data_IF_315144859674
#
_entry.id   IF_315144859674
#
_cell.length_a   1.000
_cell.length_b   1.000
_cell.length_c   1.000
_cell.angle_alpha   90.00
_cell.angle_beta   90.00
_cell.angle_gamma   90.00
#
_symmetry.space_group_name_H-M   'P 1'
#
loop_
_entity.id
_entity.type
_entity.pdbx_description
1 polymer ?
#
# COMPACT_ATOMS: atom_id res chain seq x y z
N UNK A 1 -12.39 -23.69 -2.45
CA UNK A 1 -13.10 -24.33 -3.60
C UNK A 1 -13.34 -22.98 -4.88
N UNK A 2 -13.23 -23.02 -5.67
CA UNK A 2 -13.66 -21.61 -6.58
C UNK A 2 -14.16 -22.11 -8.09
N UNK A 3 -15.81 -22.07 -7.43
CA UNK A 3 -17.07 -22.15 -8.33
C UNK A 3 -16.51 -22.07 -10.19
N UNK A 4 -16.62 -22.79 -10.07
CA UNK A 4 -16.81 -22.55 -11.87
C UNK A 4 -17.26 -21.47 -12.64
N UNK A 5 -17.03 -20.34 -13.74
CA UNK A 5 -17.40 -19.64 -13.87
C UNK A 5 -19.02 -19.66 -14.34
N UNK A 6 -19.79 -19.36 -14.00
CA UNK A 6 -21.10 -20.40 -14.66
C UNK A 6 -21.33 -19.26 -15.99
N UNK A 7 -21.75 -19.98 -17.18
CA UNK A 7 -21.92 -19.54 -18.54
C UNK A 7 -23.46 -18.72 -18.28
N UNK A 8 -23.71 -17.69 -17.95
CA UNK A 8 -24.98 -17.10 -17.62
C UNK A 8 -24.62 -15.61 -18.21
N UNK A 9 -25.31 -15.07 -19.10
CA UNK A 9 -25.77 -14.56 -20.44
C UNK A 9 -25.50 -13.08 -19.48
N UNK A 10 -25.25 -12.12 -20.45
CA UNK A 10 -25.02 -10.63 -19.84
C UNK A 10 -26.35 -10.22 -19.09
N UNK A 11 -26.03 -9.66 -17.79
CA UNK A 11 -27.25 -9.23 -17.18
C UNK A 11 -27.37 -7.80 -17.24
N UNK A 12 -28.46 -7.25 -17.64
CA UNK A 12 -28.91 -5.92 -17.87
C UNK A 12 -29.39 -4.88 -16.98
N UNK A 13 -29.10 -3.46 -16.72
CA UNK A 13 -29.82 -2.74 -15.91
C UNK A 13 -29.74 -1.40 -16.75
N UNK A 14 -30.73 -0.41 -16.61
CA UNK A 14 -30.46 1.12 -16.37
C UNK A 14 -30.79 1.85 -15.37
N UNK A 15 -29.87 2.74 -14.70
CA UNK A 15 -30.51 3.87 -14.14
C UNK A 15 -30.63 5.30 -14.62
N UNK A 16 -31.70 5.97 -13.97
CA UNK A 16 -31.55 7.54 -14.32
C UNK A 16 -30.49 8.36 -13.49
N UNK A 17 -31.04 9.51 -14.31
CA UNK A 17 -30.07 10.66 -13.63
C UNK A 17 -29.87 10.93 -12.23
N UNK A 18 -30.71 10.32 -11.82
CA UNK A 18 -30.31 10.47 -9.65
C UNK A 18 -29.82 9.21 -9.18
N UNK A 19 -29.17 8.40 -10.45
CA UNK A 19 -28.95 6.60 -9.91
C UNK A 19 -29.66 5.86 -9.57
N UNK A 20 -30.98 6.18 -9.91
CA UNK A 20 -32.10 5.17 -9.24
C UNK A 20 -32.18 3.67 -10.46
N UNK A 21 -32.45 2.76 -9.73
CA UNK A 21 -32.26 2.00 -10.74
C UNK A 21 -33.46 1.64 -11.21
N UNK A 22 -34.20 1.85 -12.35
CA UNK A 22 -35.07 2.42 -13.23
C UNK A 22 -35.86 0.39 -13.56
N UNK A 23 -34.58 0.41 -14.43
CA UNK A 23 -35.07 -1.19 -14.99
C UNK A 23 -33.89 -2.09 -14.56
N UNK A 24 -34.27 -3.33 -14.48
CA UNK A 24 -32.75 -4.70 -14.47
C UNK A 24 -33.47 -5.94 -14.32
N UNK A 25 -32.58 -6.89 -15.03
CA UNK A 25 -32.76 -8.31 -15.05
C UNK A 25 -32.80 -8.55 -13.81
N UNK A 26 -33.07 -9.56 -13.50
CA UNK A 26 -33.99 -10.26 -12.30
C UNK A 26 -32.88 -10.20 -10.85
N UNK A 27 -31.45 -10.97 -11.87
CA UNK A 27 -30.56 -10.82 -11.23
C UNK A 27 -30.04 -9.80 -10.32
N UNK A 28 -29.69 -8.68 -10.99
CA UNK A 28 -29.26 -7.52 -10.39
C UNK A 28 -30.30 -6.85 -9.86
N UNK A 29 -31.90 -6.96 -9.70
CA UNK A 29 -32.73 -6.81 -8.65
C UNK A 29 -32.55 -7.77 -7.38
N UNK A 30 -31.81 -9.11 -7.48
CA UNK A 30 -32.03 -10.09 -6.25
C UNK A 30 -30.78 -8.78 -5.30
N UNK A 31 -29.19 -8.68 -6.31
CA UNK A 31 -28.42 -7.53 -5.41
C UNK A 31 -28.62 -6.83 -5.01
N UNK A 32 -29.61 -6.08 -5.88
CA UNK A 32 -30.12 -4.84 -4.82
C UNK A 32 -30.90 -4.79 -3.23
N UNK A 33 -31.90 -5.87 -3.67
CA UNK A 33 -32.26 -6.39 -2.52
C UNK A 33 -31.85 -7.03 -1.32
N UNK A 34 -31.06 -7.95 -1.92
CA UNK A 34 -30.09 -8.51 -0.67
C UNK A 34 -29.10 -7.64 0.03
N UNK A 35 -28.76 -6.13 -0.86
CA UNK A 35 -27.88 -4.54 0.02
C UNK A 35 -29.49 -4.02 0.33
N UNK A 36 -30.43 -4.27 0.80
CA UNK A 36 -31.59 -3.93 1.35
C UNK A 36 -32.13 -2.48 0.79
N UNK A 37 -31.80 -2.55 -0.43
CA UNK A 37 -33.06 -1.41 -1.55
C UNK A 37 -33.73 -2.01 -2.45
N UNK A 38 -34.60 -1.59 -3.65
CA UNK A 38 -35.62 -2.03 -4.88
C UNK A 38 -35.77 -1.01 -5.52
N UNK A 39 -35.56 -1.87 -7.06
CA UNK A 39 -36.11 -0.74 -7.70
C UNK A 39 -36.86 0.30 -7.87
N UNK A 40 -36.59 1.03 -8.90
CA UNK A 40 -36.86 2.50 -8.55
C UNK A 40 -36.28 3.43 -7.35
N UNK A 41 -35.57 2.91 -6.60
CA UNK A 41 -34.59 3.25 -5.92
C UNK A 41 -33.09 3.51 -6.05
N UNK A 42 -32.44 4.56 -5.22
CA UNK A 42 -30.81 4.53 -5.79
C UNK A 42 -30.33 3.35 -5.57
N UNK A 43 -29.28 2.85 -6.81
CA UNK A 43 -28.64 1.21 -6.98
C UNK A 43 -27.83 1.53 -5.32
N UNK A 44 -27.73 0.47 -4.55
CA UNK A 44 -27.27 -0.16 -3.65
C UNK A 44 -25.92 -0.48 -3.28
N UNK A 45 -25.75 -0.63 -4.46
CA UNK A 45 -24.41 -1.30 -5.05
C UNK A 45 -23.19 -0.55 -5.40
N UNK A 46 -22.54 0.33 -4.57
CA UNK A 46 -21.57 1.76 -4.75
C UNK A 46 -20.59 1.35 -5.40
N UNK A 47 -19.89 0.69 -5.75
CA UNK A 47 -18.94 0.56 -6.62
C UNK A 47 -19.25 0.59 -8.21
N UNK A 48 -21.09 -0.11 -8.21
CA UNK A 48 -21.70 0.03 -9.67
C UNK A 48 -22.12 1.40 -10.43
N UNK A 49 -22.87 2.13 -8.97
CA UNK A 49 -22.85 3.46 -9.20
C UNK A 49 -21.82 4.32 -9.02
N UNK A 50 -21.01 3.42 -8.44
CA UNK A 50 -19.34 4.92 -9.14
C UNK A 50 -19.30 4.82 -10.69
N UNK A 51 -18.86 3.56 -11.27
CA UNK A 51 -18.88 3.51 -12.63
C UNK A 51 -19.61 3.61 -13.44
N UNK A 52 -21.32 4.06 -13.13
CA UNK A 52 -22.23 5.04 -14.01
C UNK A 52 -21.78 5.85 -13.98
N UNK A 53 -21.73 6.66 -12.36
CA UNK A 53 -21.46 8.21 -12.29
C UNK A 53 -20.30 8.41 -12.77
N UNK A 54 -19.25 7.98 -13.23
CA UNK A 54 -17.90 8.24 -14.29
C UNK A 54 -18.30 7.94 -15.82
N UNK A 55 -19.42 7.31 -15.93
CA UNK A 55 -19.69 6.98 -17.38
C UNK A 55 -20.53 8.25 -18.12
N UNK A 56 -21.34 8.90 -17.45
CA UNK A 56 -22.16 9.55 -17.30
C UNK A 56 -21.20 11.07 -17.37
N UNK A 57 -20.52 11.38 -16.29
CA UNK A 57 -19.62 12.50 -16.63
C UNK A 57 -18.49 12.88 -17.51
N UNK A 58 -18.00 11.67 -18.05
CA UNK A 58 -16.87 11.56 -19.07
C UNK A 58 -18.17 11.24 -20.77
N UNK A 59 -18.93 10.77 -21.04
CA UNK A 59 -20.15 10.94 -21.89
C UNK A 59 -19.61 9.95 -22.94
N UNK A 60 -18.12 8.66 -22.18
CA UNK A 60 -18.04 7.86 -22.99
C UNK A 60 -18.56 6.21 -22.11
N UNK A 61 -18.59 5.12 -23.17
CA UNK A 61 -18.58 3.89 -22.22
C UNK A 61 -17.34 3.47 -21.39
N UNK A 62 -17.37 3.01 -20.37
CA UNK A 62 -16.94 2.66 -18.80
C UNK A 62 -17.00 1.64 -19.01
N UNK A 63 -16.11 0.33 -19.16
CA UNK A 63 -15.55 -1.36 -18.61
C UNK A 63 -14.91 -1.09 -17.27
N UNK A 64 -14.98 -1.86 -16.57
CA UNK A 64 -14.28 -2.07 -14.77
C UNK A 64 -15.10 -3.16 -14.03
N UNK A 65 -14.35 -3.86 -13.50
CA UNK A 65 -14.35 -4.97 -12.54
C UNK A 65 -15.10 -3.93 -11.23
N UNK A 66 -16.54 -4.61 -10.82
CA UNK A 66 -16.87 -4.20 -9.55
C UNK A 66 -17.29 -5.91 -8.73
N UNK A 67 -17.25 -5.34 -7.10
CA UNK A 67 -17.47 -6.23 -6.06
C UNK A 67 -19.03 -5.67 -5.74
N UNK A 68 -20.18 -6.17 -5.73
CA UNK A 68 -21.33 -6.45 -5.10
C UNK A 68 -21.29 -7.41 -3.99
N UNK A 69 -21.16 -6.72 -2.75
CA UNK A 69 -21.92 -7.18 -1.31
C UNK A 69 -23.16 -7.99 -1.48
N UNK A 70 -22.84 -9.26 -1.41
CA UNK A 70 -24.40 -10.01 -0.85
C UNK A 70 -24.54 -10.46 0.37
N UNK A 71 -25.88 -11.64 1.10
CA UNK A 71 -26.15 -11.30 2.14
C UNK A 71 -25.32 -12.58 2.80
N UNK A 72 -25.19 -13.52 2.15
CA UNK A 72 -24.15 -15.31 2.09
C UNK A 72 -22.90 -14.97 1.25
N UNK A 73 -22.66 -14.28 -0.06
CA UNK A 73 -21.60 -14.36 -0.97
C UNK A 73 -21.24 -12.92 -1.53
N UNK A 74 -19.98 -12.30 -1.65
CA UNK A 74 -19.64 -11.23 -2.56
C UNK A 74 -20.26 -12.11 -3.78
N UNK A 75 -20.08 -10.69 -5.09
CA UNK A 75 -20.49 -11.35 -5.96
C UNK A 75 -19.04 -9.96 -7.04
N UNK A 76 -18.40 -10.59 -7.57
CA UNK A 76 -17.06 -9.99 -8.62
C UNK A 76 -18.19 -10.06 -9.71
N UNK A 77 -18.03 -8.83 -10.45
CA UNK A 77 -18.64 -9.18 -11.86
C UNK A 77 -18.05 -8.12 -12.72
N UNK A 78 -18.15 -7.76 -13.92
CA UNK A 78 -17.58 -6.94 -14.86
C UNK A 78 -18.46 -6.15 -15.26
N UNK A 79 -18.87 -4.82 -15.01
CA UNK A 79 -19.57 -4.01 -15.17
C UNK A 79 -19.49 -3.32 -16.63
N UNK A 80 -20.21 -2.96 -18.04
CA UNK A 80 -19.69 -1.86 -18.81
C UNK A 80 -20.95 -0.82 -18.66
N UNK A 81 -20.76 0.65 -18.58
CA UNK A 81 -21.71 1.57 -18.35
C UNK A 81 -21.94 2.20 -19.70
N UNK A 82 -22.39 2.26 -19.88
CA UNK A 82 -22.96 3.38 -21.33
C UNK A 82 -23.76 4.17 -21.13
N UNK A 83 -23.12 5.54 -20.96
CA UNK A 83 -24.64 6.43 -21.18
C UNK A 83 -25.35 6.70 -22.23
N UNK A 84 -26.49 6.89 -22.16
CA UNK A 84 -27.28 6.99 -22.73
C UNK A 84 -28.38 8.18 -22.53
N UNK A 85 -28.18 9.46 -23.01
CA UNK A 85 -28.81 10.70 -22.61
C UNK A 85 -28.27 10.96 -21.18
N UNK A 86 -29.54 11.02 -20.22
CA UNK A 86 -29.41 11.78 -19.13
C UNK A 86 -29.69 10.47 -17.98
N UNK A 87 -29.44 9.12 -19.12
CA UNK A 87 -29.70 7.86 -18.77
C UNK A 87 -28.23 6.86 -18.78
N UNK A 88 -28.26 5.97 -17.46
CA UNK A 88 -26.73 4.86 -18.12
C UNK A 88 -27.41 3.39 -18.09
N UNK A 89 -27.02 2.95 -19.38
CA UNK A 89 -26.85 1.42 -19.59
C UNK A 89 -25.98 0.53 -18.80
N UNK A 90 -26.49 -0.57 -18.57
CA UNK A 90 -25.39 -1.29 -17.41
C UNK A 90 -25.34 -2.40 -18.11
N UNK A 91 -24.38 -3.15 -18.57
CA UNK A 91 -23.91 -4.90 -18.66
C UNK A 91 -23.18 -5.25 -17.98
N UNK A 92 -23.60 -6.42 -17.04
CA UNK A 92 -22.75 -6.94 -16.35
C UNK A 92 -22.40 -8.56 -16.53
N UNK A 93 -21.19 -8.72 -16.95
CA UNK A 93 -20.69 -9.84 -17.61
C UNK A 93 -19.63 -10.54 -16.49
N UNK A 94 -19.83 -11.99 -16.62
CA UNK A 94 -18.64 -12.44 -15.84
C UNK A 94 -18.57 -12.58 -14.23
N UNK A 95 -19.69 -13.19 -13.88
CA UNK A 95 -20.18 -13.18 -12.69
C UNK A 95 -19.59 -14.24 -11.51
N UNK A 96 -18.89 -13.96 -11.10
CA UNK A 96 -17.53 -14.63 -10.02
C UNK A 96 -18.44 -14.40 -8.59
N UNK A 97 -19.32 -16.27 -7.86
CA UNK A 97 -19.60 -15.63 -6.40
C UNK A 97 -18.29 -15.91 -6.04
N UNK A 98 -18.05 -15.56 -4.88
CA UNK A 98 -16.74 -15.60 -4.21
C UNK A 98 -17.33 -15.98 -1.97
N UNK A 99 -16.59 -16.48 -1.40
CA UNK A 99 -17.04 -16.01 -0.28
C UNK A 99 -16.93 -14.97 0.60
N UNK A 100 -18.06 -14.41 1.50
CA UNK A 100 -17.58 -12.80 1.50
C UNK A 100 -16.68 -12.61 1.69
N UNK A 101 -15.81 -11.27 1.60
CA UNK A 101 -14.72 -11.06 2.47
C UNK A 101 -14.90 -11.09 4.38
N UNK A 102 -14.04 -11.94 4.71
CA UNK A 102 -14.11 -11.70 6.18
C UNK A 102 -14.44 -10.04 6.54
N UNK A 103 -15.44 -9.72 7.37
CA UNK A 103 -15.44 -7.88 7.66
C UNK A 103 -13.94 -7.19 7.23
N UNK A 104 -13.50 -6.30 7.37
CA UNK A 104 -12.50 -5.59 6.86
C UNK A 104 -11.87 -5.15 8.14
N UNK A 105 -13.28 -5.39 9.10
CA UNK A 105 -12.66 -5.09 10.72
C UNK A 105 -11.95 -6.42 11.04
N UNK A 106 -11.57 -7.45 10.94
CA UNK A 106 -10.98 -8.67 11.04
C UNK A 106 -9.37 -8.29 10.20
N UNK A 107 -9.31 -8.01 9.65
CA UNK A 107 -8.19 -7.58 8.51
C UNK A 107 -7.39 -6.05 9.09
N UNK A 108 -8.08 -5.63 10.10
CA UNK A 108 -7.83 -4.43 10.83
C UNK A 108 -7.37 -5.08 12.11
N UNK A 109 -7.09 -6.09 12.28
CA UNK A 109 -5.79 -6.99 13.56
C UNK A 109 -5.27 -7.03 12.23
N UNK A 110 -3.93 -6.25 12.54
CA UNK A 110 -2.59 -6.73 11.94
C UNK A 110 -1.96 -8.01 12.99
N UNK A 111 -2.31 -9.19 11.92
CA UNK A 111 -1.04 -10.33 12.10
C UNK A 111 0.01 -9.42 12.29
N UNK A 112 0.48 -8.71 13.10
CA UNK A 112 1.58 -8.13 13.27
C UNK A 112 2.29 -9.41 14.30
N UNK A 113 3.71 -9.96 13.00
CA UNK A 113 4.28 -10.60 13.94
C UNK A 113 5.11 -10.09 15.08
N UNK A 114 4.28 -11.27 16.32
CA UNK A 114 4.35 -11.22 17.93
C UNK A 114 5.64 -11.10 18.01
N UNK A 115 6.18 -9.78 18.56
CA UNK A 115 7.37 -9.28 19.15
C UNK A 115 6.82 -10.14 20.57
N UNK A 116 6.92 -11.47 20.78
CA UNK A 116 6.39 -11.92 22.24
C UNK A 116 7.57 -11.08 23.61
N UNK A 117 6.31 -10.55 23.96
CA UNK A 117 7.14 -10.05 25.21
C UNK A 117 5.46 -10.37 26.27
N UNK A 118 5.27 -11.54 25.99
CA UNK A 118 4.69 -12.23 27.54
C UNK A 118 3.33 -11.56 28.35
N UNK A 119 2.89 -10.36 27.33
CA UNK A 119 1.67 -9.83 28.33
C UNK A 119 0.45 -9.88 27.14
N UNK A 120 -0.51 -10.10 27.53
CA UNK A 120 -1.96 -9.03 26.65
C UNK A 120 -2.18 -7.63 26.60
N UNK A 121 -2.09 -7.01 25.39
CA UNK A 121 -2.39 -5.86 25.24
C UNK A 121 -3.71 -4.90 26.07
N UNK A 122 -3.12 -3.91 26.82
CA UNK A 122 -4.09 -3.10 27.71
C UNK A 122 -4.72 -1.96 26.50
N UNK A 123 -5.59 -2.86 26.07
CA UNK A 123 -6.09 -1.78 25.12
C UNK A 123 -7.57 -1.08 25.67
N UNK A 124 -7.89 0.28 24.99
CA UNK A 124 -9.17 0.58 25.40
C UNK A 124 -10.27 1.76 24.04
N UNK A 125 -11.27 1.34 24.09
CA UNK A 125 -11.90 2.87 22.74
C UNK A 125 -12.72 3.40 24.10
N UNK A 126 -12.63 4.31 23.51
CA UNK A 126 -13.44 5.79 24.12
C UNK A 126 -14.50 6.80 22.71
N UNK A 127 -15.56 6.81 23.07
CA UNK A 127 -16.49 7.62 22.02
C UNK A 127 -16.16 9.12 21.72
N UNK A 128 -16.86 10.49 20.96
CA UNK A 128 -16.60 11.76 21.04
C UNK A 128 -16.84 12.20 22.30
N UNK A 129 -17.41 11.81 23.15
CA UNK A 129 -17.31 12.68 24.43
C UNK A 129 -15.94 11.91 25.39
N UNK A 130 -15.54 11.20 25.50
CA UNK A 130 -14.52 10.10 25.92
C UNK A 130 -15.07 9.45 26.86
N UNK A 131 -15.79 8.81 26.62
CA UNK A 131 -16.90 7.99 27.37
C UNK A 131 -16.45 6.39 26.62
N UNK A 132 -16.07 5.84 27.85
CA UNK A 132 -15.38 4.04 27.45
C UNK A 132 -16.37 3.27 26.95
N UNK A 133 -15.94 2.72 25.39
CA UNK A 133 -17.06 2.09 24.68
C UNK A 133 -16.79 0.40 24.73
N UNK A 134 -15.31 0.05 24.70
CA UNK A 134 -14.89 -0.67 25.03
C UNK A 134 -13.44 -1.14 25.92
N UNK A 135 -12.60 -1.64 26.33
CA UNK A 135 -11.40 -1.62 27.21
C UNK A 135 -11.30 -3.24 27.85
N UNK A 136 -9.94 -3.63 27.83
CA UNK A 136 -9.52 -5.30 27.72
C UNK A 136 -9.40 -5.33 28.90
N UNK A 137 -9.55 -6.80 29.60
CA UNK A 137 -9.55 -7.47 31.36
C UNK A 137 -8.61 -7.06 31.78
N UNK A 138 -7.06 -6.98 31.14
CA UNK A 138 -5.97 -6.59 31.92
C UNK A 138 -6.10 -4.89 32.25
N UNK A 139 -6.42 -3.88 31.58
CA UNK A 139 -6.65 -2.64 32.09
C UNK A 139 -7.76 -2.59 32.84
N UNK A 140 -9.28 -3.10 32.66
CA UNK A 140 -9.79 -2.75 33.67
C UNK A 140 -9.44 -3.30 34.84
N UNK A 141 -8.96 -4.45 34.85
CA UNK A 141 -8.15 -4.81 36.43
C UNK A 141 -6.90 -3.73 37.19
N UNK A 142 -6.47 -2.91 35.87
CA UNK A 142 -5.15 -2.57 36.81
C UNK A 142 -6.26 -0.94 37.51
N UNK A 143 -7.42 -0.51 36.87
CA UNK A 143 -8.26 0.65 37.29
C UNK A 143 -9.35 0.26 38.33
N UNK A 144 -9.34 -1.07 38.63
CA UNK A 144 -10.11 -1.35 39.67
C UNK A 144 -11.29 -1.34 39.40
N UNK A 145 -11.85 -2.03 38.03
CA UNK A 145 -12.98 -2.19 37.86
C UNK A 145 -13.09 -3.65 36.88
N UNK A 146 -14.22 -3.73 36.23
CA UNK A 146 -14.78 -4.80 35.35
C UNK A 146 -15.05 -4.26 34.10
N UNK A 147 -14.80 -4.74 33.07
CA UNK A 147 -14.84 -3.97 31.58
C UNK A 147 -16.29 -3.56 31.62
N UNK A 148 -17.47 -4.78 31.95
CA UNK A 148 -18.83 -4.23 32.46
C UNK A 148 -19.34 -3.04 32.29
N UNK A 149 -18.45 -2.48 33.85
CA UNK A 149 -18.79 -1.48 34.36
C UNK A 149 -18.12 -0.43 34.21
N UNK A 150 -17.22 -0.61 33.30
CA UNK A 150 -16.29 0.90 32.51
C UNK A 150 -16.96 1.34 31.61
N UNK A 151 -17.78 0.80 30.86
CA UNK A 151 -18.48 1.17 29.66
C UNK A 151 -19.35 2.32 30.23
N UNK A 152 -19.37 3.14 29.35
CA UNK A 152 -20.32 4.04 29.09
C UNK A 152 -19.86 5.68 30.45
N UNK A 153 -19.06 4.96 31.25
CA UNK A 153 -18.17 6.02 31.82
C UNK A 153 -17.66 6.94 31.36
N UNK A 154 -16.84 8.00 31.85
CA UNK A 154 -16.47 9.31 31.42
C UNK A 154 -14.52 8.44 31.85
N UNK A 155 -13.74 8.18 30.63
CA UNK A 155 -12.38 8.16 31.03
C UNK A 155 -11.84 8.92 32.51
N UNK A 156 -11.98 10.09 32.23
CA UNK A 156 -11.69 10.76 33.49
C UNK A 156 -12.12 10.88 34.71
N UNK A 157 -13.09 9.49 35.16
CA UNK A 157 -13.81 8.89 35.95
C UNK A 157 -13.22 7.50 36.51
N UNK A 158 -12.11 6.86 35.94
CA UNK A 158 -11.46 6.16 35.97
C UNK A 158 -10.30 6.42 35.98
N UNK A 159 -9.70 7.75 35.36
CA UNK A 159 -8.27 8.19 35.16
C UNK A 159 -8.04 9.44 35.86
N UNK A 160 -6.86 9.77 36.19
CA UNK A 160 -6.72 11.28 36.75
C UNK A 160 -5.56 10.89 35.79
N UNK A 161 -5.86 12.19 34.99
CA UNK A 161 -4.85 12.65 34.15
C UNK A 161 -3.76 13.83 34.25
N UNK A 162 -2.81 13.69 33.78
CA UNK A 162 -1.53 14.36 34.48
C UNK A 162 -0.91 14.79 33.21
N UNK A 163 -0.31 16.83 33.48
CA UNK A 163 -0.02 17.56 32.63
C UNK A 163 1.43 17.05 32.24
N UNK A 164 2.04 17.39 30.93
CA UNK A 164 3.05 16.55 30.36
C UNK A 164 4.27 17.71 30.96
N UNK A 165 5.38 18.26 30.18
CA UNK A 165 6.30 19.30 30.69
C UNK A 165 5.56 20.59 30.19
N UNK A 166 5.23 20.76 29.56
CA UNK A 166 4.76 21.77 28.55
C UNK A 166 3.08 22.54 29.63
N UNK A 167 2.75 21.53 30.48
CA UNK A 167 1.76 22.06 31.25
C UNK A 167 0.26 21.38 29.91
N UNK A 168 0.39 20.99 29.18
CA UNK A 168 -0.68 20.20 28.23
C UNK A 168 -1.14 18.84 28.77
N UNK A 169 -2.18 18.78 28.41
CA UNK A 169 -3.14 16.98 28.16
C UNK A 169 -2.85 16.74 26.98
N UNK A 170 -1.98 15.56 26.48
CA UNK A 170 -2.04 15.43 25.22
C UNK A 170 -3.22 14.55 24.55
N UNK A 171 -4.38 14.18 25.57
CA UNK A 171 -5.02 13.71 24.70
C UNK A 171 -6.85 14.50 24.69
N UNK A 172 -6.32 15.62 25.84
CA UNK A 172 -7.56 16.77 25.23
C UNK A 172 -6.88 17.71 24.37
N UNK A 173 -5.66 18.08 24.35
CA UNK A 173 -5.38 18.50 22.86
C UNK A 173 -5.77 17.76 21.42
N UNK A 174 -5.76 16.39 21.82
CA UNK A 174 -5.62 15.49 20.51
C UNK A 174 -7.67 15.54 20.07
N UNK A 175 -8.15 15.38 21.33
CA UNK A 175 -9.50 15.73 21.21
C UNK A 175 -9.93 16.41 20.87
N UNK A 176 -9.22 17.81 20.83
CA UNK A 176 -9.64 18.91 19.99
C UNK A 176 -9.32 18.64 18.70
N UNK A 177 -8.20 18.55 18.42
CA UNK A 177 -7.53 18.54 16.92
C UNK A 177 -8.21 17.81 16.17
N UNK A 178 -8.35 16.60 16.78
CA UNK A 178 -9.16 15.59 16.32
C UNK A 178 -7.92 14.79 15.58
N UNK A 179 -6.83 14.37 16.00
CA UNK A 179 -5.39 13.45 16.17
C UNK A 179 -5.03 12.84 16.61
N UNK A 180 -3.71 11.97 16.44
CA UNK A 180 -3.65 11.10 17.01
C UNK A 180 -2.86 11.78 18.53
N UNK A 181 -2.47 11.11 19.58
CA UNK A 181 -1.82 11.33 20.80
C UNK A 181 -0.62 10.42 21.36
N UNK A 182 0.39 10.56 21.60
CA UNK A 182 1.02 10.02 22.55
C UNK A 182 1.48 10.59 23.82
N UNK A 183 1.59 9.37 24.19
CA UNK A 183 2.74 10.04 26.05
C UNK A 183 1.53 10.82 26.96
N UNK A 184 0.37 10.61 26.95
CA UNK A 184 -1.08 11.21 27.57
C UNK A 184 -0.36 10.50 29.11
N UNK A 185 0.33 10.90 30.13
CA UNK A 185 0.38 10.72 31.63
C UNK A 185 -1.17 10.13 32.41
N UNK A 186 -1.63 9.18 33.19
CA UNK A 186 -2.29 8.98 33.96
C UNK A 186 -2.53 8.09 34.96
N UNK A 187 -2.84 8.07 35.88
CA UNK A 187 -2.70 7.37 37.24
C UNK A 187 -4.41 7.10 37.27
N UNK A 188 -4.41 5.74 37.47
CA UNK A 188 -5.66 4.92 38.17
C UNK A 188 -6.30 5.79 39.58
N UNK A 189 -7.65 6.13 39.48
CA UNK A 189 -8.81 6.82 40.39
C UNK A 189 -9.15 5.49 41.43
N UNK A 190 -8.51 4.23 41.38
CA UNK A 190 -8.62 3.20 42.25
C UNK A 190 -7.86 1.94 41.38
N UNK A 191 -8.02 0.73 41.88
CA UNK A 191 -6.84 -0.37 41.83
C UNK A 191 -5.87 0.18 41.94
N UNK A 192 -4.46 -0.02 40.79
CA UNK A 192 -3.30 -0.06 41.05
C UNK A 192 -2.52 1.32 41.17
N UNK A 193 -1.93 1.62 42.19
CA UNK A 193 -0.96 3.06 42.37
C UNK A 193 0.26 3.04 40.99
N UNK A 194 0.02 2.22 39.77
CA UNK A 194 0.99 2.20 39.17
C UNK A 194 0.41 3.38 38.01
N UNK A 195 1.15 4.54 37.25
CA UNK A 195 0.79 5.32 36.57
C UNK A 195 0.77 4.65 35.24
N UNK A 196 -0.11 5.09 34.54
CA UNK A 196 -0.13 4.30 33.23
C UNK A 196 0.22 5.86 32.09
N UNK A 197 0.54 5.32 30.85
CA UNK A 197 0.77 6.47 29.63
C UNK A 197 0.11 5.48 28.49
N UNK A 198 -0.87 6.47 28.06
CA UNK A 198 -2.17 6.42 27.49
C UNK A 198 -1.31 6.85 25.96
N UNK A 199 -1.58 6.02 24.99
CA UNK A 199 -1.92 6.44 23.77
C UNK A 199 -3.30 6.33 22.85
N UNK A 200 -3.55 7.21 22.05
CA UNK A 200 -4.25 6.93 21.13
C UNK A 200 -4.70 7.58 19.82
N UNK A 201 -5.39 6.79 18.83
CA UNK A 201 -5.61 7.49 17.22
C UNK A 201 -7.26 7.40 17.33
N UNK A 202 -7.61 8.40 16.07
CA UNK A 202 -9.09 9.16 16.32
C UNK A 202 -9.34 8.08 15.41
N UNK A 203 -10.30 7.12 15.36
CA UNK A 203 -11.55 6.62 15.02
C UNK A 203 -12.51 7.23 14.37
N UNK A 204 -12.97 7.54 13.28
CA UNK A 204 -14.14 7.23 11.97
C UNK A 204 -15.21 6.65 12.06
N UNK A 205 -16.62 7.24 12.00
CA UNK A 205 -17.76 6.44 11.73
C UNK A 205 -17.73 6.54 10.33
N UNK A 206 -18.67 5.22 9.59
CA UNK A 206 -18.74 5.34 8.22
C UNK A 206 -19.46 6.71 7.25
N UNK A 207 -20.18 7.34 7.87
CA UNK A 207 -20.10 8.49 7.44
C UNK A 207 -18.93 9.58 6.91
N UNK A 208 -17.79 9.15 7.65
CA UNK A 208 -16.32 10.27 8.20
C UNK A 208 -16.64 11.56 8.72
N UNK A 209 -17.48 10.95 9.80
CA UNK A 209 -17.61 11.66 11.11
C UNK A 209 -16.15 11.47 12.54
N UNK A 210 -16.06 11.78 13.14
CA UNK A 210 -15.51 11.43 14.06
C UNK A 210 -16.41 11.16 15.14
N UNK A 211 -15.84 9.58 15.33
CA UNK A 211 -16.47 8.94 16.43
C UNK A 211 -15.76 8.54 17.45
N UNK A 212 -14.15 8.94 18.01
CA UNK A 212 -13.63 9.09 19.45
C UNK A 212 -12.40 8.19 19.16
N UNK A 213 -12.10 7.63 19.95
CA UNK A 213 -10.30 7.46 20.75
C UNK A 213 -10.15 5.82 20.68
N UNK A 214 -9.60 4.98 19.88
CA UNK A 214 -9.06 3.85 20.40
C UNK A 214 -7.42 3.80 20.40
N UNK A 215 -7.10 3.25 21.62
CA UNK A 215 -5.91 3.35 22.10
C UNK A 215 -5.08 2.09 23.06
N UNK A 216 -4.08 2.04 23.94
CA UNK A 216 -3.45 1.45 24.53
C UNK A 216 -3.04 1.87 25.96
N UNK A 217 -2.97 1.28 26.55
CA UNK A 217 -2.54 1.99 28.15
C UNK A 217 -0.99 1.33 28.79
N UNK A 218 -0.32 1.19 28.84
CA UNK A 218 0.91 0.95 29.19
C UNK A 218 1.22 1.55 30.73
N UNK A 219 2.37 0.56 31.83
CA UNK A 219 2.51 0.86 32.59
C UNK A 219 3.72 1.70 32.58
N UNK A 220 4.08 2.90 33.47
CA UNK A 220 5.07 3.60 33.12
C UNK A 220 6.23 2.76 33.65
N UNK A 221 6.33 1.97 34.94
CA UNK A 221 7.09 0.72 35.44
C UNK A 221 8.13 -0.11 33.85
N UNK A 222 7.19 -0.18 33.03
CA UNK A 222 7.62 -0.96 31.90
C UNK A 222 8.32 0.01 30.90
N UNK A 223 8.01 0.86 30.82
CA UNK A 223 8.93 2.13 30.20
C UNK A 223 10.23 2.60 30.40
N UNK A 224 10.51 2.00 31.77
CA UNK A 224 11.77 1.97 31.90
C UNK A 224 12.88 0.91 32.57
N UNK A 225 11.77 -0.32 31.87
CA UNK A 225 12.47 -1.76 31.97
C UNK A 225 12.72 -1.90 30.59
N UNK A 226 12.28 -1.53 29.85
CA UNK A 226 12.94 -1.89 27.69
C UNK A 226 14.63 -0.92 28.00
N UNK A 227 15.08 -2.35 27.22
CA UNK A 227 16.49 -2.19 26.56
C UNK A 227 16.33 -0.73 25.61
N UNK A 228 17.21 0.03 26.18
CA UNK A 228 17.64 1.26 25.59
C UNK A 228 17.88 0.40 23.95
N UNK A 229 16.91 -0.28 23.39
CA UNK A 229 16.89 -0.58 21.49
C UNK A 229 16.53 0.47 20.98
N UNK A 230 17.41 0.79 20.00
CA UNK A 230 17.25 2.11 19.36
C UNK A 230 16.13 2.52 18.47
N UNK A 231 15.30 2.87 18.90
CA UNK A 231 13.73 2.91 18.15
C UNK A 231 13.68 3.57 17.05
N UNK A 232 14.62 4.20 16.67
CA UNK A 232 15.14 4.94 15.27
C UNK A 232 14.90 3.29 14.31
N UNK A 233 16.04 2.77 15.02
CA UNK A 233 16.54 1.94 14.28
C UNK A 233 15.08 0.43 14.17
N UNK A 234 14.31 0.49 14.81
CA UNK A 234 12.71 -0.50 14.69
C UNK A 234 11.75 0.14 14.08
N UNK A 235 11.94 1.80 14.20
CA UNK A 235 10.72 2.58 13.15
C UNK A 235 11.15 2.26 11.67
N UNK A 236 12.57 2.63 11.77
CA UNK A 236 13.47 2.21 10.16
C UNK A 236 13.05 0.74 9.76
N UNK A 237 13.76 -0.06 10.02
CA UNK A 237 13.02 -1.30 10.18
C UNK A 237 11.44 -1.82 9.33
N UNK A 238 10.75 -1.30 10.23
CA UNK A 238 9.46 -1.07 10.25
C UNK A 238 8.73 -0.51 8.62
N UNK A 239 9.19 0.57 8.93
CA UNK A 239 9.02 1.60 7.50
C UNK A 239 9.66 1.30 6.19
N UNK A 240 11.00 0.44 6.71
CA UNK A 240 11.07 -0.49 5.68
C UNK A 240 10.52 -1.65 4.55
N UNK A 241 10.17 -2.73 5.74
CA UNK A 241 9.12 -3.95 5.52
C UNK A 241 7.72 -3.09 4.92
N UNK A 242 7.44 -2.06 5.52
CA UNK A 242 5.87 -1.63 4.95
C UNK A 242 6.06 -0.70 3.64
N UNK A 243 6.93 -0.17 3.35
CA UNK A 243 7.42 0.25 2.06
C UNK A 243 8.08 -0.93 0.96
N UNK A 244 8.70 -1.40 1.01
CA UNK A 244 9.22 -3.09 0.27
C UNK A 244 7.59 -3.92 0.06
N UNK A 245 6.80 -4.08 0.47
CA UNK A 245 6.05 -4.68 -0.30
C UNK A 245 4.95 -3.91 -0.92
N UNK A 246 4.61 -2.30 -1.40
CA UNK A 246 4.05 -1.85 -1.86
C UNK A 246 5.11 -1.85 -3.09
N UNK A 247 6.09 -1.68 -3.47
CA UNK A 247 7.05 -1.03 -3.99
C UNK A 247 7.56 -2.29 -4.74
N UNK A 248 7.57 -3.58 -4.31
CA UNK A 248 7.71 -4.96 -5.20
C UNK A 248 6.57 -5.12 -6.04
N UNK A 249 5.18 -4.49 -5.14
CA UNK A 249 4.31 -5.18 -6.22
C UNK A 249 3.91 -3.93 -7.15
N UNK A 250 4.42 -2.95 -7.45
CA UNK A 250 4.39 -1.76 -8.39
C UNK A 250 5.23 -1.90 -9.29
N UNK A 251 7.06 -2.76 -9.09
CA UNK A 251 7.80 -2.94 -9.68
C UNK A 251 6.90 -4.16 -10.42
N UNK A 252 6.73 -4.85 -10.26
CA UNK A 252 6.01 -6.34 -10.59
C UNK A 252 5.05 -5.88 -11.78
N UNK A 253 3.74 -5.11 -11.59
CA UNK A 253 3.61 -4.78 -12.49
C UNK A 253 3.30 -3.80 -13.26
N UNK A 254 4.43 -3.02 -12.64
CA UNK A 254 5.57 -2.13 -14.16
C UNK A 254 6.26 -3.46 -15.31
N UNK A 255 6.87 -4.01 -14.87
CA UNK A 255 7.30 -4.81 -15.81
C UNK A 255 6.35 -5.94 -16.40
N UNK A 256 5.67 -6.23 -15.71
CA UNK A 256 4.01 -6.98 -16.58
C UNK A 256 3.72 -5.86 -17.62
N UNK A 257 3.87 -4.60 -17.65
CA UNK A 257 3.55 -3.38 -18.63
C UNK A 257 4.33 -3.49 -19.99
N UNK A 258 5.30 -3.51 -19.07
CA UNK A 258 6.47 -3.68 -19.78
C UNK A 258 6.59 -4.99 -21.19
N UNK A 259 6.63 -6.22 -20.37
CA UNK A 259 6.30 -7.06 -20.81
C UNK A 259 5.14 -7.51 -21.82
N UNK A 260 4.22 -6.62 -22.11
CA UNK A 260 2.99 -6.16 -22.75
C UNK A 260 2.08 -7.82 -22.32
N UNK A 261 2.29 -8.49 -20.85
CA UNK A 261 1.78 -9.88 -20.75
C UNK A 261 0.03 -10.24 -20.85
N UNK A 262 -0.57 -8.71 -20.69
CA UNK A 262 -1.89 -8.87 -20.67
C UNK A 262 -2.43 -7.96 -22.14
N UNK A 263 -1.72 -8.27 -23.14
CA UNK A 263 -1.71 -7.55 -24.47
C UNK A 263 -1.06 -6.43 -25.14
N UNK A 264 -1.17 -6.31 -26.62
CA UNK A 264 -0.23 -5.73 -26.89
C UNK A 264 -0.63 -4.16 -26.58
N UNK A 265 0.26 -2.95 -25.99
CA UNK A 265 0.20 -1.69 -25.81
C UNK A 265 0.93 -0.75 -26.11
N UNK A 266 0.40 0.45 -26.40
CA UNK A 266 1.31 1.74 -27.26
C UNK A 266 2.42 1.64 -26.37
N UNK A 267 3.64 2.23 -27.45
CA UNK A 267 4.93 2.18 -26.80
C UNK A 267 4.88 2.92 -25.37
N UNK A 268 4.38 4.42 -25.97
CA UNK A 268 4.85 5.08 -24.64
C UNK A 268 4.49 5.13 -23.21
N UNK A 269 3.38 3.82 -23.08
CA UNK A 269 3.14 3.44 -22.07
C UNK A 269 3.77 2.41 -21.75
N UNK A 270 4.19 1.63 -22.08
CA UNK A 270 5.52 0.92 -21.85
C UNK A 270 6.79 1.23 -20.98
N UNK A 271 7.21 2.83 -21.70
CA UNK A 271 8.29 3.92 -22.12
C UNK A 271 8.01 4.00 -20.33
N UNK A 272 6.85 4.56 -20.18
CA UNK A 272 6.16 5.10 -18.48
C UNK A 272 6.46 3.88 -17.56
N UNK A 273 6.30 2.81 -17.95
CA UNK A 273 6.23 2.25 -17.06
C UNK A 273 7.60 1.56 -16.78
N UNK A 274 8.86 1.63 -17.38
CA UNK A 274 9.43 1.19 -17.69
C UNK A 274 10.46 2.34 -16.58
N UNK A 275 9.73 3.33 -16.31
CA UNK A 275 10.53 5.11 -15.41
C UNK A 275 9.69 4.42 -14.23
N UNK A 276 8.73 3.82 -14.17
CA UNK A 276 7.88 3.80 -12.86
C UNK A 276 8.58 2.53 -11.71
N UNK A 277 8.94 1.44 -12.60
CA UNK A 277 9.85 0.26 -12.45
C UNK A 277 11.34 0.70 -12.15
N UNK A 278 11.72 1.89 -12.89
CA UNK A 278 13.06 2.27 -12.28
C UNK A 278 12.96 3.26 -10.83
N UNK A 279 11.90 3.45 -10.86
CA UNK A 279 12.21 4.74 -9.63
C UNK A 279 11.46 3.82 -8.24
N UNK A 280 10.68 2.83 -8.35
CA UNK A 280 10.31 2.21 -7.75
C UNK A 280 11.73 1.32 -6.94
N UNK A 281 12.37 0.79 -8.00
CA UNK A 281 13.83 -0.04 -7.71
C UNK A 281 14.75 1.37 -6.82
N UNK A 282 15.15 2.41 -7.37
CA UNK A 282 15.67 3.15 -6.98
C UNK A 282 15.16 3.53 -5.41
N UNK A 283 13.86 3.85 -5.27
CA UNK A 283 13.57 4.16 -3.33
C UNK A 283 13.61 3.18 -2.93
N UNK A 284 13.54 1.12 -3.16
CA UNK A 284 13.91 0.58 -2.36
C UNK A 284 15.77 0.28 -2.11
N UNK A 285 16.28 1.09 -3.15
CA UNK A 285 17.93 0.89 -2.85
C UNK A 285 18.08 2.11 -1.57
N UNK A 286 17.57 2.86 -1.64
CA UNK A 286 17.47 4.04 -0.78
C UNK A 286 17.49 3.65 0.76
N UNK A 287 16.09 2.77 0.97
CA UNK A 287 15.16 2.33 1.88
C UNK A 287 16.58 1.29 2.06
N UNK A 288 16.81 0.99 1.72
CA UNK A 288 17.81 -0.41 2.27
C UNK A 288 19.42 -0.11 2.58
N UNK A 289 19.74 1.47 1.89
CA UNK A 289 21.10 1.85 2.24
C UNK A 289 20.64 3.03 3.71
N UNK A 290 19.81 3.19 3.81
CA UNK A 290 19.58 3.78 5.53
C UNK A 290 19.49 2.95 6.51
N UNK A 291 19.11 1.41 6.08
CA UNK A 291 19.02 0.39 7.43
C UNK A 291 19.64 -0.52 7.70
N UNK A 292 21.06 -0.28 6.72
CA UNK A 292 22.32 -0.57 7.37
C UNK A 292 22.46 -2.76 6.87
N UNK A 293 21.49 -2.93 6.31
CA UNK A 293 21.19 -4.49 5.74
C UNK A 293 22.39 -4.73 4.57
N UNK A 294 23.17 -3.45 4.18
CA UNK A 294 23.60 -3.88 3.06
C UNK A 294 24.90 -4.99 3.38
N UNK A 295 25.04 -5.91 4.48
CA UNK A 295 26.21 -6.44 4.34
C UNK A 295 26.02 -7.96 4.84
N UNK A 296 24.70 -8.62 4.63
CA UNK A 296 24.29 -9.60 4.81
C UNK A 296 24.47 -10.76 4.03
N UNK A 297 24.35 -10.55 2.63
CA UNK A 297 24.35 -11.12 1.39
C UNK A 297 24.85 -10.92 -0.10
N UNK A 298 25.97 -10.50 0.51
CA UNK A 298 27.38 -10.05 -0.70
C UNK A 298 27.79 -11.30 -1.23
N UNK A 299 27.37 -11.67 -2.15
CA UNK A 299 28.03 -12.83 -2.71
C UNK A 299 29.05 -12.21 -3.65
N UNK A 300 30.13 -13.05 -3.82
CA UNK A 300 31.71 -12.69 -4.96
C UNK A 300 31.08 -12.43 -6.81
N UNK A 301 30.44 -11.50 -7.00
CA UNK A 301 30.05 -11.27 -8.22
C UNK A 301 30.98 -10.92 -9.27
N UNK A 302 30.91 -10.91 -10.64
CA UNK A 302 31.81 -10.52 -11.40
C UNK A 302 30.95 -9.50 -12.82
N UNK A 303 31.35 -8.14 -12.59
CA UNK A 303 31.19 -7.26 -13.53
C UNK A 303 30.99 -8.14 -14.66
N UNK A 304 32.03 -8.01 -15.22
CA UNK A 304 32.52 -8.68 -16.51
C UNK A 304 31.12 -9.49 -17.17
N UNK A 305 30.62 -10.61 -16.63
CA UNK A 305 30.10 -11.95 -16.72
C UNK A 305 28.55 -11.20 -16.71
N UNK A 306 28.20 -10.63 -16.15
CA UNK A 306 26.64 -9.73 -15.32
C UNK A 306 26.70 -8.49 -16.75
N UNK A 307 27.60 -8.13 -16.91
CA UNK A 307 27.24 -7.00 -18.21
C UNK A 307 27.20 -7.76 -19.82
N UNK A 308 27.53 -8.84 -19.93
CA UNK A 308 27.25 -10.02 -21.13
C UNK A 308 25.84 -9.81 -21.24
N UNK A 309 25.15 -10.48 -19.75
CA UNK A 309 23.62 -10.73 -19.73
C UNK A 309 22.75 -9.36 -20.24
N UNK A 310 23.48 -7.97 -19.11
CA UNK A 310 22.79 -7.11 -19.45
C UNK A 310 22.56 -6.90 -20.70
N UNK A 311 24.14 -6.81 -21.25
CA UNK A 311 24.15 -6.42 -22.77
C UNK A 311 22.35 -7.25 -24.07
N UNK A 312 22.95 -8.58 -23.59
CA UNK A 312 21.92 -9.55 -23.81
C UNK A 312 20.58 -9.55 -24.06
N UNK A 313 19.78 -8.67 -22.63
CA UNK A 313 18.78 -8.07 -22.88
C UNK A 313 18.45 -7.12 -23.39
N UNK A 314 19.54 -6.08 -23.95
CA UNK A 314 19.10 -5.12 -24.46
C UNK A 314 19.55 -4.64 -26.49
N UNK A 315 20.07 -5.79 -26.00
CA UNK A 315 20.38 -6.34 -27.87
C UNK A 315 19.38 -5.97 -29.07
N UNK A 316 17.96 -6.18 -29.05
CA UNK A 316 17.00 -6.15 -29.45
C UNK A 316 16.55 -4.51 -29.54
N UNK A 317 16.52 -3.69 -28.28
CA UNK A 317 16.33 -2.23 -28.05
C UNK A 317 17.27 -1.34 -28.56
N UNK A 318 18.62 -1.85 -28.53
CA UNK A 318 19.85 -1.03 -29.24
C UNK A 318 19.85 -1.11 -30.69
N UNK A 319 19.51 -2.37 -31.26
CA UNK A 319 19.31 -3.05 -32.71
C UNK A 319 18.01 -1.80 -32.88
N UNK A 320 16.88 -1.87 -33.15
CA UNK A 320 15.89 -1.21 -33.10
C UNK A 320 16.43 0.72 -33.36
N UNK A 321 16.92 0.81 -32.74
CA UNK A 321 17.99 2.21 -32.47
C UNK A 321 18.89 2.47 -32.92
N UNK A 322 19.31 1.65 -33.53
CA UNK A 322 20.63 1.52 -34.53
C UNK A 322 21.88 2.30 -33.87
N UNK A 323 22.10 1.66 -32.38
CA UNK A 323 23.30 1.59 -31.40
C UNK A 323 24.33 0.60 -31.14
N UNK A 324 24.99 0.86 -31.31
CA UNK A 324 26.42 -0.40 -30.91
C UNK A 324 26.86 -0.28 -29.31
N UNK A 325 26.11 -1.27 -28.70
CA UNK A 325 27.06 -1.56 -27.25
C UNK A 325 28.43 -2.42 -27.51
N UNK A 326 29.59 -1.99 -27.44
CA UNK A 326 30.79 -2.44 -27.11
C UNK A 326 31.09 -2.43 -25.55
N UNK A 327 31.15 -3.86 -25.16
CA UNK A 327 32.21 -4.25 -23.69
C UNK A 327 33.37 -4.37 -24.65
N UNK A 328 34.47 -3.54 -23.43
CA UNK A 328 36.21 -3.66 -23.87
C UNK A 328 36.57 -5.26 -23.09
N UNK A 329 37.16 -5.82 -23.80
CA UNK A 329 38.35 -6.65 -23.07
C UNK A 329 38.75 -6.21 -21.53
N UNK A 330 38.29 -7.31 -20.92
CA UNK A 330 38.48 -6.89 -19.65
C UNK A 330 38.85 -8.46 -18.77
N UNK A 331 40.00 -8.46 -17.52
CA UNK A 331 39.84 -9.47 -16.69
C UNK A 331 38.57 -9.45 -16.31
N UNK A 332 38.38 -10.61 -15.59
CA UNK A 332 37.26 -10.83 -14.49
C UNK A 332 37.68 -9.77 -13.35
N UNK A 333 36.18 -8.88 -13.48
CA UNK A 333 36.42 -7.77 -12.14
C UNK A 333 35.09 -8.54 -11.05
N UNK A 334 36.52 -8.78 -9.98
CA UNK A 334 35.14 -9.64 -9.03
C UNK A 334 34.62 -8.07 -7.80
N UNK A 335 33.60 -8.16 -7.26
CA UNK A 335 32.98 -7.41 -6.52
C UNK A 335 31.97 -8.25 -5.55
N UNK A 336 31.43 -7.78 -4.28
CA UNK A 336 30.64 -7.90 -3.42
C UNK A 336 29.59 -7.71 -3.32
N UNK A 337 28.45 -8.16 -3.76
CA UNK A 337 26.63 -7.74 -3.94
C UNK A 337 25.83 -8.80 -4.87
N UNK A 338 24.92 -8.33 -4.69
CA UNK A 338 23.54 -8.98 -5.28
C UNK A 338 23.71 -9.01 -6.86
N UNK A 339 23.90 -10.07 -7.51
CA UNK A 339 24.14 -9.97 -9.31
C UNK A 339 22.73 -9.69 -9.74
N UNK A 340 21.52 -9.93 -9.35
CA UNK A 340 20.58 -9.37 -10.21
C UNK A 340 20.15 -7.90 -9.59
N UNK A 341 20.36 -7.59 -8.43
CA UNK A 341 20.87 -5.60 -8.73
C UNK A 341 21.84 -5.10 -9.31
N UNK A 342 22.54 -5.77 -9.34
CA UNK A 342 23.97 -5.46 -9.94
C UNK A 342 23.40 -6.03 -11.83
N UNK A 343 23.01 -6.63 -12.39
CA UNK A 343 22.51 -6.57 -13.67
C UNK A 343 21.24 -5.85 -13.77
N UNK A 344 20.43 -5.17 -12.68
CA UNK A 344 19.21 -4.09 -13.21
C UNK A 344 20.54 -2.66 -12.97
N UNK A 345 21.21 -2.46 -12.39
CA UNK A 345 22.32 -1.52 -12.35
C UNK A 345 22.44 -0.93 -13.89
N UNK A 346 23.14 -2.13 -14.69
CA UNK A 346 23.93 -2.37 -16.04
C UNK A 346 22.58 -2.31 -17.03
N UNK A 347 21.32 -2.57 -16.93
CA UNK A 347 20.83 -2.32 -17.68
C UNK A 347 20.08 -1.51 -17.74
N UNK A 348 20.12 -0.51 -16.71
CA UNK A 348 19.23 1.02 -16.59
C UNK A 348 20.45 1.89 -17.31
N UNK A 349 21.36 1.82 -16.95
CA UNK A 349 22.74 2.23 -17.07
C UNK A 349 22.55 2.52 -18.85
N UNK A 350 23.04 1.16 -19.54
CA UNK A 350 23.15 0.96 -20.84
C UNK A 350 21.61 1.44 -21.48
N UNK A 351 20.46 0.81 -21.15
CA UNK A 351 19.35 0.79 -21.79
C UNK A 351 18.84 2.93 -21.66
N UNK A 352 20.20 3.80 -20.96
CA UNK A 352 19.32 5.24 -20.64
C UNK A 352 20.75 5.79 -22.15
N UNK A 353 21.81 5.23 -22.06
CA UNK A 353 22.65 5.18 -22.81
C UNK A 353 22.56 5.12 -24.41
N UNK A 354 21.82 3.59 -24.43
CA UNK A 354 21.07 3.40 -25.72
C UNK A 354 19.90 4.58 -26.53
N UNK A 355 18.98 4.81 -25.38
CA UNK A 355 17.97 5.70 -25.37
C UNK A 355 18.66 7.05 -25.96
N UNK A 356 20.04 7.81 -25.51
CA UNK A 356 20.27 9.27 -25.49
C UNK A 356 21.13 9.06 -26.16
N UNK A 357 21.80 8.11 -27.05
CA UNK A 357 22.74 8.10 -28.07
C UNK A 357 22.10 8.24 -29.29
N UNK A 358 22.54 9.05 -30.53
CA UNK A 358 22.45 9.03 -31.83
C UNK A 358 22.01 8.05 -32.77
N UNK A 359 21.46 7.87 -33.74
CA UNK A 359 21.47 6.56 -34.62
C UNK A 359 22.69 6.65 -35.19
N UNK A 360 23.32 5.75 -34.66
CA UNK A 360 24.87 4.83 -35.32
C UNK A 360 25.95 5.26 -34.41
N UNK A 361 25.16 5.73 -33.06
CA UNK A 361 26.25 6.04 -32.07
C UNK A 361 26.47 4.75 -31.50
N UNK A 362 28.06 4.63 -30.62
CA UNK A 362 28.16 3.63 -29.74
C UNK A 362 28.41 4.18 -28.21
N UNK A 363 28.11 2.89 -27.75
CA UNK A 363 27.89 2.71 -26.02
C UNK A 363 28.93 2.28 -25.58
N UNK A 364 29.97 2.61 -25.26
CA UNK A 364 31.14 1.88 -24.34
C UNK A 364 30.93 1.25 -23.01
N UNK A 365 31.05 0.11 -22.98
CA UNK A 365 31.47 -0.28 -21.01
C UNK A 365 32.83 -0.70 -21.35
N UNK A 366 33.69 -0.05 -19.62
CA UNK A 366 34.66 -0.57 -19.55
C UNK A 366 35.09 -0.96 -18.31
N UNK A 367 35.81 -1.78 -17.35
CA UNK A 367 35.64 -1.99 -16.15
C UNK A 367 37.16 -1.90 -15.71
N UNK A 368 37.46 -1.52 -14.74
CA UNK A 368 38.50 -1.43 -13.65
C UNK A 368 38.62 -1.20 -12.72
N UNK A 369 39.77 -1.35 -11.50
CA UNK A 369 39.91 -1.88 -10.12
C UNK A 369 40.74 -0.42 -9.71
N UNK A 370 40.04 0.43 -8.91
CA UNK A 370 40.75 1.24 -8.00
C UNK A 370 40.47 1.38 -6.72
N UNK A 371 41.49 1.99 -5.90
CA UNK A 371 40.49 2.18 -4.19
C UNK A 371 39.91 1.39 -3.71
N UNK A 372 40.53 -0.13 -3.81
CA UNK A 372 39.65 -0.61 -3.08
C UNK A 372 38.21 -1.53 -3.73
N UNK A 373 37.70 -0.53 -4.64
CA UNK A 373 36.24 -0.81 -5.50
C UNK A 373 36.62 -1.33 -6.79
N UNK A 374 35.56 -2.29 -7.76
CA UNK A 374 35.35 -2.62 -8.60
C UNK A 374 34.86 -1.72 -9.31
N UNK A 375 34.80 -1.28 -10.29
CA UNK A 375 34.24 -0.13 -11.44
C UNK A 375 33.79 -0.37 -12.50
N UNK A 376 32.94 -0.18 -12.84
CA UNK A 376 32.29 -0.22 -14.58
C UNK A 376 32.02 1.19 -14.99
N UNK A 377 32.63 1.56 -16.27
CA UNK A 377 32.22 2.75 -16.61
C UNK A 377 31.71 2.58 -18.16
N UNK A 378 30.12 3.35 -18.15
CA UNK A 378 29.33 3.05 -19.32
C UNK A 378 28.80 4.54 -19.98
N UNK A 379 30.05 4.98 -21.13
CA UNK A 379 29.99 6.25 -21.88
C UNK A 379 29.80 5.59 -23.46
N UNK A 380 28.66 6.76 -23.65
CA UNK A 380 27.69 6.79 -24.60
C UNK A 380 28.18 8.29 -25.60
N UNK A 381 27.22 8.47 -26.55
CA UNK A 381 27.47 9.94 -27.66
C UNK A 381 26.24 10.51 -27.79
N UNK A 382 25.55 10.70 -26.78
CA UNK A 382 24.63 11.30 -26.38
C UNK A 382 24.79 12.57 -26.48
N UNK A 383 23.81 13.82 -26.45
CA UNK A 383 24.12 15.68 -25.92
C UNK A 383 24.43 15.26 -24.65
N UNK A 384 24.88 14.26 -23.92
CA UNK A 384 25.52 14.91 -22.57
C UNK A 384 24.03 15.67 -21.25
N UNK A 385 24.12 15.67 -20.24
CA UNK A 385 22.96 16.63 -18.80
C UNK A 385 23.80 17.60 -19.04
N UNK A 386 22.83 18.76 -18.83
CA UNK A 386 23.46 20.22 -18.72
C UNK A 386 24.15 20.36 -17.52
N UNK A 387 25.06 21.08 -17.42
CA UNK A 387 25.57 21.08 -16.00
C UNK A 387 24.77 21.88 -15.22
N UNK A 388 23.77 22.34 -14.88
CA UNK A 388 22.47 22.65 -13.66
C UNK A 388 21.83 21.52 -13.93
N UNK A 389 22.22 20.29 -14.04
CA UNK A 389 21.28 18.99 -13.78
C UNK A 389 22.12 18.02 -13.52
N UNK A 390 23.49 18.46 -13.29
CA UNK A 390 24.49 17.34 -13.04
C UNK A 390 24.64 16.84 -11.61
#
# INVERSE_FOLDING_TARGET
>A
MATAPSERGPVRGRLDAEDRLISADPELVALQIDAGSHVGSELALPQITAIARLARKLGVPIYRNAVAAGAEQDVELWVRATPDGDEVVLLLERWVYRPPAAPRLGTLVPHEQHIDLGAAPEEWTANEDLSIVSMSSGLAEKLGTTPEEAIGKPLTRLLKLEENEDGELPLLVAATSRSEFDGQRARPRRGSEEALVLRGTPVTSPDGRFAGFQGEAVGESTLGQAPMIDAASQLDELIDEALRSPLDRIIESADRIVRQSDGPLRADYADYASDIAAAARHLLSVIRSMNGESEQDQDRVDLVALSTEAIGLLESTARAQRVTIVSEPSRQVSAHGDARGVIQILVNLLGNAVRHSPPGGTVTITFDRSDGFARAHVSDQGPGIAAEDQ
#
